data_IF_679062180795
#
_entry.id   IF_679062180795
#
_cell.length_a   1.000
_cell.length_b   1.000
_cell.length_c   1.000
_cell.angle_alpha   90.00
_cell.angle_beta   90.00
_cell.angle_gamma   90.00
#
_symmetry.space_group_name_H-M   'P 1'
#
loop_
_entity.id
_entity.type
_entity.pdbx_description
1 polymer ?
#
# COMPACT_ATOMS: atom_id res chain seq x y z
N UNK A 1 -8.36 14.53 -16.11
CA UNK A 1 -7.84 15.46 -14.71
C UNK A 1 -7.53 15.09 -13.12
N UNK A 2 -7.88 14.26 -13.16
CA UNK A 2 -8.07 13.43 -11.80
C UNK A 2 -6.68 12.11 -11.72
N UNK A 3 -5.42 12.54 -12.52
CA UNK A 3 -4.14 11.24 -11.99
C UNK A 3 -3.16 12.16 -12.32
N UNK A 4 -1.81 12.64 -11.37
CA UNK A 4 -0.68 12.85 -11.58
C UNK A 4 0.36 11.81 -12.25
N UNK A 5 0.11 12.13 -13.54
CA UNK A 5 0.58 11.02 -13.87
C UNK A 5 2.03 11.14 -13.89
N UNK A 6 2.73 12.43 -13.04
CA UNK A 6 3.96 12.15 -13.33
C UNK A 6 4.76 11.67 -11.79
N UNK A 7 4.10 11.52 -11.31
CA UNK A 7 4.44 10.46 -9.82
C UNK A 7 4.28 9.12 -9.95
N UNK A 8 3.20 8.79 -11.32
CA UNK A 8 2.54 7.29 -11.77
C UNK A 8 3.40 6.96 -12.36
N UNK A 9 4.84 7.37 -13.21
CA UNK A 9 5.70 7.34 -13.92
C UNK A 9 7.13 7.49 -13.31
N UNK A 10 7.19 7.75 -12.50
CA UNK A 10 8.06 7.79 -11.75
C UNK A 10 7.82 6.27 -10.38
N UNK A 11 6.53 6.35 -10.01
CA UNK A 11 6.34 5.02 -8.47
C UNK A 11 6.51 3.68 -9.81
N UNK A 12 6.02 3.75 -10.27
CA UNK A 12 5.98 2.52 -10.85
C UNK A 12 6.50 1.55 -11.48
N UNK A 13 7.78 2.07 -12.29
CA UNK A 13 9.07 1.14 -12.47
C UNK A 13 9.91 1.03 -11.29
N UNK A 14 10.01 1.65 -10.21
CA UNK A 14 11.06 1.23 -8.98
C UNK A 14 9.83 0.47 -8.13
N UNK A 15 8.51 0.61 -8.48
CA UNK A 15 7.58 -0.16 -7.49
C UNK A 15 7.90 -1.71 -8.28
N UNK A 16 8.03 -2.13 -9.36
CA UNK A 16 7.80 -2.97 -9.68
C UNK A 16 9.64 -3.68 -9.78
N UNK A 17 10.56 -2.60 -9.87
CA UNK A 17 11.73 -3.38 -9.64
C UNK A 17 11.54 -3.93 -7.75
N UNK A 18 11.40 -3.34 -6.69
CA UNK A 18 11.36 -3.55 -5.82
C UNK A 18 10.29 -4.84 -5.45
N UNK A 19 9.40 -5.04 -5.85
CA UNK A 19 8.26 -5.62 -6.10
C UNK A 19 8.94 -7.35 -6.26
N UNK A 20 9.76 -7.17 -7.50
CA UNK A 20 10.32 -8.25 -8.03
C UNK A 20 11.40 -9.05 -7.28
N UNK A 21 12.69 -7.96 -6.80
CA UNK A 21 13.54 -8.43 -5.73
C UNK A 21 12.36 -8.75 -3.93
N UNK A 22 11.30 -8.25 -4.22
CA UNK A 22 10.76 -8.61 -2.39
C UNK A 22 10.31 -9.97 -2.97
N UNK A 23 9.75 -10.05 -3.94
CA UNK A 23 9.08 -11.78 -4.28
C UNK A 23 9.96 -12.51 -4.24
N UNK A 24 11.43 -12.62 -5.21
CA UNK A 24 12.45 -13.55 -4.51
C UNK A 24 13.02 -13.80 -3.39
N UNK A 25 13.06 -12.25 -2.15
CA UNK A 25 13.24 -12.63 -1.07
C UNK A 25 11.99 -13.73 -0.24
N UNK A 26 11.26 -13.01 -0.62
CA UNK A 26 9.95 -13.92 0.46
C UNK A 26 10.22 -15.36 -0.35
N UNK A 27 9.95 -15.83 -1.39
CA UNK A 27 10.26 -16.96 -1.53
C UNK A 27 11.91 -17.97 -0.87
N UNK A 28 12.95 -17.08 -0.64
CA UNK A 28 14.01 -17.36 -0.45
C UNK A 28 13.91 -17.62 1.39
N UNK A 29 12.88 -17.34 2.00
CA UNK A 29 12.73 -16.83 3.64
C UNK A 29 11.75 -17.70 4.28
N UNK A 30 12.28 -17.95 5.41
CA UNK A 30 10.95 -18.63 6.16
C UNK A 30 9.99 -17.83 7.05
N UNK A 31 8.86 -18.24 6.95
CA UNK A 31 7.60 -17.37 7.73
C UNK A 31 7.98 -16.80 8.99
N UNK A 32 9.18 -17.67 9.86
CA UNK A 32 9.03 -17.08 11.03
C UNK A 32 10.02 -15.93 10.95
N UNK A 33 10.78 -16.29 9.77
CA UNK A 33 11.57 -14.55 9.54
C UNK A 33 10.93 -13.67 8.91
N UNK A 34 9.87 -13.24 8.07
CA UNK A 34 9.32 -12.79 7.73
C UNK A 34 8.03 -12.01 8.78
N UNK A 35 7.54 -12.82 9.67
CA UNK A 35 6.91 -12.52 10.48
C UNK A 35 7.49 -11.07 11.42
N UNK A 36 8.98 -11.95 12.09
CA UNK A 36 9.96 -10.95 12.85
C UNK A 36 10.27 -10.08 12.59
N UNK A 37 10.55 -10.18 11.09
CA UNK A 37 10.66 -8.84 10.01
C UNK A 37 9.91 -7.57 9.73
N UNK A 38 8.76 -8.39 9.86
CA UNK A 38 7.67 -7.58 9.92
C UNK A 38 7.03 -6.65 11.43
N UNK A 39 7.34 -7.00 12.30
CA UNK A 39 7.09 -7.17 14.03
C UNK A 39 8.49 -6.04 13.97
N UNK A 40 9.64 -6.17 13.58
CA UNK A 40 10.67 -5.09 13.96
C UNK A 40 10.62 -3.95 12.52
N UNK A 41 9.93 -3.92 11.59
CA UNK A 41 9.65 -2.95 10.38
C UNK A 41 8.23 -2.07 11.61
N UNK A 42 7.32 -2.51 11.61
CA UNK A 42 6.52 -2.08 12.58
C UNK A 42 6.84 -1.07 13.40
N UNK A 43 7.77 -1.59 14.28
CA UNK A 43 8.20 -1.00 15.54
C UNK A 43 8.82 0.42 14.96
N UNK A 44 9.67 0.19 14.03
CA UNK A 44 10.88 1.12 13.69
C UNK A 44 9.99 2.26 13.25
N UNK A 45 9.01 2.09 12.19
CA UNK A 45 8.24 2.52 11.27
C UNK A 45 7.62 3.83 12.53
N UNK A 46 7.08 3.44 13.79
CA UNK A 46 6.48 4.09 14.88
C UNK A 46 7.26 4.93 15.46
N UNK A 47 8.44 4.48 15.46
CA UNK A 47 9.45 5.39 16.24
C UNK A 47 10.32 6.10 15.56
N UNK A 48 10.31 5.76 13.97
CA UNK A 48 11.70 6.29 13.07
C UNK A 48 10.68 7.05 11.91
N UNK A 49 9.49 7.33 11.78
CA UNK A 49 8.92 7.88 10.68
C UNK A 49 9.01 9.81 11.51
N UNK A 50 9.60 10.24 10.59
CA UNK A 50 10.01 11.51 10.71
C UNK A 50 8.72 12.10 10.49
N UNK A 51 8.15 12.60 11.36
CA UNK A 51 6.78 13.39 10.83
C UNK A 51 7.51 15.28 10.47
N UNK A 52 7.10 15.50 9.56
CA UNK A 52 7.01 16.85 8.75
C UNK A 52 8.08 16.54 7.11
N UNK A 53 8.70 15.51 6.65
CA UNK A 53 9.25 15.75 5.54
C UNK A 53 8.33 15.76 4.42
N UNK A 54 8.21 17.37 4.05
CA UNK A 54 7.01 17.64 2.52
C UNK A 54 7.87 16.99 1.90
N UNK A 55 6.92 16.05 0.87
CA UNK A 55 7.18 15.44 -0.21
C UNK A 55 7.13 15.85 -1.61
N UNK A 56 7.72 17.47 -1.61
CA UNK A 56 7.61 18.23 -2.90
C UNK A 56 8.27 17.99 -4.03
N UNK A 57 8.90 17.16 -3.92
CA UNK A 57 9.44 16.71 -5.36
C UNK A 57 9.08 15.02 -5.93
N UNK A 58 9.03 15.35 -7.31
CA UNK A 58 8.51 13.89 -7.60
C UNK A 58 9.51 12.96 -7.68
N UNK A 59 10.65 13.29 -8.04
CA UNK A 59 11.78 12.04 -7.99
C UNK A 59 12.01 11.27 -6.45
N UNK A 60 11.53 11.73 -5.23
CA UNK A 60 11.57 11.46 -4.65
C UNK A 60 10.63 9.91 -4.28
N UNK A 61 9.23 9.75 -5.20
CA UNK A 61 8.46 8.84 -5.61
C UNK A 61 9.24 7.32 -6.41
N UNK A 62 10.89 7.60 -6.83
CA UNK A 62 11.47 6.78 -7.29
C UNK A 62 11.80 5.40 -6.10
N UNK A 63 12.23 6.86 -5.21
CA UNK A 63 12.34 5.92 -3.76
C UNK A 63 11.39 5.32 -2.76
N UNK A 64 10.19 6.19 -2.57
CA UNK A 64 8.92 5.59 -2.55
C UNK A 64 8.42 4.24 -2.76
N UNK A 65 8.47 4.20 -4.70
CA UNK A 65 8.10 3.11 -5.19
C UNK A 65 9.03 1.92 -4.99
N UNK A 66 10.19 1.87 -4.80
CA UNK A 66 11.08 1.02 -4.76
C UNK A 66 10.93 0.06 -3.34
N UNK A 67 10.76 1.29 -2.39
CA UNK A 67 10.36 0.49 -1.16
C UNK A 67 8.99 0.26 -0.58
N UNK A 68 7.97 0.37 -0.91
CA UNK A 68 7.07 0.00 -1.28
C UNK A 68 6.72 -1.07 -2.07
N UNK A 69 7.30 -1.22 -2.84
CA UNK A 69 7.19 -2.09 -3.66
C UNK A 69 8.10 -3.52 -2.87
N UNK A 70 8.92 -3.66 -2.22
CA UNK A 70 9.74 -4.34 -1.92
C UNK A 70 9.16 -4.95 -0.74
N UNK A 71 9.33 -3.82 0.58
CA UNK A 71 8.23 -4.06 1.33
C UNK A 71 6.28 -4.39 1.39
N UNK A 72 6.56 -4.13 0.54
CA UNK A 72 4.67 -4.28 0.03
C UNK A 72 4.64 -5.75 -0.41
N UNK A 73 5.76 -6.30 -0.87
CA UNK A 73 5.58 -7.45 -1.82
C UNK A 73 5.63 -8.43 -0.55
N UNK A 74 6.54 -8.46 0.22
CA UNK A 74 6.76 -9.42 1.46
C UNK A 74 6.05 -9.29 2.37
N UNK A 75 6.23 -8.42 3.08
CA UNK A 75 4.46 -8.08 4.11
C UNK A 75 3.19 -7.84 3.48
N UNK A 76 2.79 -8.04 2.52
CA UNK A 76 1.50 -7.35 2.21
C UNK A 76 0.45 -5.77 2.17
N UNK A 77 1.72 -4.94 2.70
CA UNK A 77 1.37 -3.74 3.43
C UNK A 77 1.67 -2.52 2.86
N UNK A 78 0.97 -1.48 2.56
CA UNK A 78 1.32 -0.70 1.55
C UNK A 78 1.46 0.46 2.46
N UNK A 79 2.76 0.44 3.01
CA UNK A 79 3.16 1.35 4.03
C UNK A 79 3.74 2.83 3.48
N UNK A 80 4.05 2.91 2.11
CA UNK A 80 4.95 4.19 1.83
C UNK A 80 4.11 4.78 0.96
N UNK A 81 3.31 4.39 0.29
CA UNK A 81 2.74 5.39 -0.92
C UNK A 81 1.56 6.36 -0.53
N UNK A 82 0.75 5.65 0.44
CA UNK A 82 -0.58 6.29 0.83
C UNK A 82 0.13 7.58 2.06
N UNK A 83 0.61 7.67 2.90
CA UNK A 83 1.47 8.63 3.70
C UNK A 83 2.47 9.46 2.57
N UNK A 84 3.50 8.95 1.89
CA UNK A 84 3.93 9.69 0.70
C UNK A 84 3.12 10.65 -0.12
N UNK A 85 1.93 10.05 -0.93
CA UNK A 85 0.88 10.96 -1.45
C UNK A 85 0.09 12.08 -0.97
N UNK A 86 -0.46 11.60 0.63
CA UNK A 86 -0.89 12.58 1.17
C UNK A 86 -0.41 13.75 1.64
N UNK A 87 0.68 13.76 1.90
CA UNK A 87 2.21 15.29 1.96
C UNK A 87 2.40 15.83 0.67
N UNK A 88 1.85 15.78 -0.45
CA UNK A 88 2.03 16.64 -1.73
C UNK A 88 0.54 17.50 -1.45
N UNK A 89 0.76 18.41 -2.55
CA UNK A 89 -0.38 19.52 -2.69
C UNK A 89 -1.36 19.16 -3.19
N UNK A 90 -1.83 17.65 -3.81
CA UNK A 90 -2.54 17.27 -4.54
C UNK A 90 -4.17 17.40 -3.71
N UNK A 91 -5.10 17.75 -4.98
CA UNK A 91 -6.61 17.55 -4.37
C UNK A 91 -7.08 16.40 -4.18
N UNK A 92 -8.20 16.01 -3.31
CA UNK A 92 -8.57 14.71 -2.78
C UNK A 92 -8.78 13.88 -4.07
N UNK A 93 -9.43 14.14 -5.53
CA UNK A 93 -9.44 13.58 -6.42
C UNK A 93 -8.26 13.33 -6.83
N UNK A 94 -7.37 13.84 -6.83
CA UNK A 94 -5.65 13.40 -7.62
C UNK A 94 -5.22 12.43 -6.90
N UNK A 95 -5.42 13.01 -5.46
CA UNK A 95 -5.07 11.89 -4.40
C UNK A 95 -5.18 10.54 -4.63
N UNK A 96 -6.71 10.22 -4.73
CA UNK A 96 -7.56 9.48 -4.50
C UNK A 96 -7.23 8.35 -6.01
N UNK A 97 -7.14 9.37 -7.50
CA UNK A 97 -6.67 8.65 -8.65
C UNK A 97 -5.60 7.88 -8.99
N UNK A 98 -4.46 8.70 -8.12
CA UNK A 98 -2.84 8.41 -8.39
C UNK A 98 -2.67 7.12 -7.45
N UNK A 99 -3.15 7.05 -5.89
CA UNK A 99 -3.07 5.97 -5.47
C UNK A 99 -3.46 4.73 -6.02
N UNK A 100 -4.81 5.18 -6.96
CA UNK A 100 -6.15 3.95 -7.75
C UNK A 100 -4.85 3.04 -8.76
N UNK A 101 -4.34 4.53 -9.33
CA UNK A 101 -3.78 3.38 -10.66
C UNK A 101 -2.30 3.09 -10.18
N UNK A 102 -1.64 3.80 -9.49
CA UNK A 102 -0.45 2.91 -8.71
C UNK A 102 -0.75 1.95 -8.06
N UNK A 103 -1.80 1.72 -7.11
CA UNK A 103 -1.94 0.56 -6.38
C UNK A 103 -2.57 -0.81 -7.30
N UNK A 104 -3.62 -0.31 -8.22
CA UNK A 104 -3.54 -1.06 -9.65
C UNK A 104 -2.45 -1.99 -10.05
N UNK A 105 -1.71 -0.99 -10.68
CA UNK A 105 -0.60 -1.18 -11.77
C UNK A 105 0.71 -1.91 -11.11
N UNK A 106 0.77 -1.77 -9.52
CA UNK A 106 1.80 -2.80 -8.77
C UNK A 106 1.07 -4.21 -8.61
N UNK A 107 -0.18 -4.18 -8.54
CA UNK A 107 -0.43 -5.41 -7.92
C UNK A 107 -0.97 -6.29 -9.26
N UNK A 108 -1.24 -5.88 -10.13
CA UNK A 108 -0.72 -6.39 -11.53
C UNK A 108 0.70 -7.06 -11.48
N UNK A 109 1.77 -6.38 -11.20
CA UNK A 109 3.24 -6.81 -11.89
C UNK A 109 3.21 -7.77 -10.46
N UNK A 110 2.78 -7.31 -9.22
CA UNK A 110 2.99 -8.50 -8.14
C UNK A 110 2.40 -9.85 -8.71
N UNK A 111 1.14 -9.88 -8.99
CA UNK A 111 0.45 -11.00 -9.52
C UNK A 111 1.11 -12.55 -10.58
N UNK A 112 2.09 -10.87 -11.87
CA UNK A 112 2.80 -11.66 -12.53
C UNK A 112 4.07 -12.59 -11.80
N UNK A 113 4.59 -11.14 -11.41
CA UNK A 113 5.81 -11.88 -10.73
C UNK A 113 5.37 -13.61 -10.04
N UNK A 114 4.38 -13.21 -9.04
CA UNK A 114 4.44 -14.55 -8.41
C UNK A 114 3.52 -15.69 -9.00
N UNK A 115 3.11 -15.54 -10.38
CA UNK A 115 3.01 -16.95 -10.99
C UNK A 115 4.49 -17.00 -12.10
N UNK A 116 5.21 -16.23 -12.43
CA UNK A 116 6.31 -16.14 -12.66
C UNK A 116 7.84 -17.02 -11.97
N UNK A 117 7.23 -16.88 -10.64
CA UNK A 117 7.90 -17.10 -9.27
C UNK A 117 7.55 -19.06 -8.92
N UNK A 118 5.89 -19.61 -9.81
CA UNK A 118 5.56 -20.65 -9.87
C UNK A 118 4.35 -20.82 -8.63
N UNK A 119 4.02 -19.97 -8.38
CA UNK A 119 2.69 -19.55 -7.48
C UNK A 119 1.48 -20.37 -8.48
N UNK A 120 0.74 -21.10 -7.47
CA UNK A 120 -0.52 -22.00 -8.19
C UNK A 120 -1.85 -21.27 -7.48
N UNK A 121 -2.31 -19.97 -8.10
CA UNK A 121 -3.46 -19.31 -7.92
C UNK A 121 -4.58 -20.29 -8.01
N UNK A 122 -5.06 -21.47 -8.53
CA UNK A 122 -5.68 -22.10 -9.08
C UNK A 122 -6.08 -23.07 -7.72
N UNK A 123 -5.23 -23.43 -6.85
CA UNK A 123 -5.48 -23.87 -5.32
C UNK A 123 -6.42 -23.24 -4.72
N UNK A 124 -5.82 -21.86 -4.37
CA UNK A 124 -6.40 -20.95 -3.66
C UNK A 124 -7.52 -20.18 -4.48
N UNK A 125 -7.85 -20.24 -5.52
CA UNK A 125 -9.10 -19.66 -5.73
C UNK A 125 -10.47 -19.77 -5.19
N UNK A 126 -10.84 -20.56 -4.50
CA UNK A 126 -12.28 -20.51 -3.53
C UNK A 126 -11.83 -19.43 -2.27
N UNK A 127 -10.93 -19.13 -1.85
CA UNK A 127 -10.19 -18.41 -0.62
C UNK A 127 -10.14 -17.11 -1.42
N UNK A 128 -9.32 -16.94 -2.42
CA UNK A 128 -9.54 -15.49 -2.94
C UNK A 128 -11.25 -15.05 -3.62
N UNK A 129 -11.82 -16.18 -3.85
CA UNK A 129 -13.33 -15.88 -4.42
C UNK A 129 -13.97 -15.15 -2.74
N UNK A 130 -13.81 -15.81 -1.80
CA UNK A 130 -14.57 -15.75 -0.46
C UNK A 130 -13.93 -14.06 0.23
N UNK A 131 -12.80 -13.83 -0.48
CA UNK A 131 -11.71 -12.52 0.15
C UNK A 131 -12.47 -11.45 -0.79
N UNK A 132 -12.60 -11.76 -1.98
CA UNK A 132 -13.35 -10.91 -2.93
C UNK A 132 -14.89 -10.35 -2.08
N UNK A 133 -15.70 -11.31 -2.39
CA UNK A 133 -16.92 -11.32 -1.77
C UNK A 133 -16.80 -10.46 -0.40
N UNK A 134 -16.05 -10.62 0.86
CA UNK A 134 -15.96 -10.55 1.94
C UNK A 134 -15.59 -8.63 1.55
N UNK A 135 -14.47 -8.43 0.94
CA UNK A 135 -13.72 -7.24 0.64
C UNK A 135 -15.07 -6.10 0.08
N UNK A 136 -15.91 -7.09 -0.81
CA UNK A 136 -17.34 -6.18 -1.62
C UNK A 136 -18.04 -5.79 -0.46
N UNK A 137 -18.64 -6.86 0.74
CA UNK A 137 -19.40 -6.28 1.08
C UNK A 137 -18.89 -5.84 2.76
N UNK A 138 -17.90 -5.47 2.96
CA UNK A 138 -17.27 -4.74 4.27
C UNK A 138 -17.16 -3.28 3.42
N UNK A 139 -16.63 -2.96 2.00
CA UNK A 139 -16.88 -1.49 1.51
C UNK A 139 -18.21 -1.20 1.34
N UNK A 140 -18.92 -1.93 0.81
CA UNK A 140 -20.36 -1.43 0.74
C UNK A 140 -20.87 -0.69 2.17
N UNK A 141 -20.81 -2.16 3.58
CA UNK A 141 -21.37 -1.67 4.77
C UNK A 141 -20.61 -0.61 5.74
N UNK A 142 -19.10 -0.67 5.30
CA UNK A 142 -18.27 0.46 5.95
C UNK A 142 -18.74 1.87 5.15
N UNK A 143 -19.22 2.01 3.49
CA UNK A 143 -19.54 2.81 3.32
C UNK A 143 -20.92 3.56 3.65
N UNK A 144 -21.76 2.99 4.32
CA UNK A 144 -23.14 2.87 4.75
C UNK A 144 -23.01 3.61 6.21
N UNK A 145 -21.70 2.99 6.76
CA UNK A 145 -21.94 3.37 8.62
C UNK A 145 -20.73 4.55 8.44
N UNK A 146 -20.00 4.74 7.56
CA UNK A 146 -19.21 6.04 7.23
C UNK A 146 -19.93 7.42 7.07
N UNK A 147 -20.80 7.15 6.34
CA UNK A 147 -21.69 8.34 5.97
C UNK A 147 -22.82 8.59 6.94
N UNK A 148 -22.89 7.71 8.29
CA UNK A 148 -23.65 7.73 9.01
C UNK A 148 -22.89 8.59 10.35
N UNK A 149 -21.83 8.16 10.32
CA UNK A 149 -20.84 8.87 11.68
C UNK A 149 -20.80 10.20 11.78
N UNK A 150 -21.22 11.16 12.04
CA UNK A 150 -21.26 12.85 12.85
C UNK A 150 -19.77 12.94 12.38
N UNK A 151 -18.99 14.22 11.99
CA UNK A 151 -17.41 14.44 11.94
C UNK A 151 -17.00 14.62 13.14
N UNK A 152 -17.97 15.06 14.07
CA UNK A 152 -17.29 15.22 15.42
C UNK A 152 -16.83 14.13 16.06
N UNK A 153 -18.02 12.71 16.26
CA UNK A 153 -17.26 11.84 16.69
C UNK A 153 -15.97 11.14 16.06
N UNK A 154 -15.92 10.82 14.52
CA UNK A 154 -14.96 10.52 13.70
C UNK A 154 -13.64 11.44 14.12
N UNK A 155 -13.42 12.73 14.67
CA UNK A 155 -12.53 13.25 15.29
C UNK A 155 -12.16 13.05 16.33
N UNK A 156 -13.25 13.08 17.52
CA UNK A 156 -12.84 12.37 18.62
C UNK A 156 -12.00 11.17 18.76
N UNK A 157 -12.32 10.18 18.06
CA UNK A 157 -11.88 8.60 17.68
C UNK A 157 -10.11 9.38 17.12
N UNK A 158 -10.38 10.01 16.27
CA UNK A 158 -8.63 10.22 16.10
C UNK A 158 -8.00 11.02 16.77
N UNK A 159 -8.52 12.37 17.46
CA UNK A 159 -7.89 12.93 18.19
C UNK A 159 -7.74 12.11 19.52
N UNK A 160 -7.96 11.54 19.82
CA UNK A 160 -7.01 10.60 21.09
C UNK A 160 -5.43 10.48 21.28
N UNK A 161 -4.89 10.17 20.13
CA UNK A 161 -3.25 10.52 19.63
C UNK A 161 -2.52 11.23 19.31
N UNK A 162 -3.20 12.72 19.90
CA UNK A 162 -2.31 14.22 19.97
C UNK A 162 -1.76 14.18 21.79
N UNK A 163 -0.98 13.67 22.39
CA UNK A 163 -0.37 14.68 23.68
C UNK A 163 0.31 15.72 22.75
#
# INVERSE_FOLDING_TARGET
RGINWQIVRMFLPMAAAGSMIGAGVFVALDEGIIALSLGILLLALIWFVPQGIKLGDPRRFLMVGGLHGFFGTIFGVGLFLQPAVLRTEMTRLQITGTLAVCLLGLDIVKSAGYVGFGFDYAHYLPHIGVAIVASLAGTWVGGRIGTRIPEDKFRLVFKWKRP
#
